data_IF_972250657092
#
_entry.id   IF_972250657092
#
_cell.length_a   1.000
_cell.length_b   1.000
_cell.length_c   1.000
_cell.angle_alpha   90.00
_cell.angle_beta   90.00
_cell.angle_gamma   90.00
#
_symmetry.space_group_name_H-M   'P 1'
#
loop_
_entity.id
_entity.type
_entity.pdbx_description
1 polymer ?
#
# COMPACT_ATOMS: atom_id res chain seq x y z
N UNK A 1 25.99 -1.71 -15.11
CA UNK A 1 24.92 -1.72 -15.76
C UNK A 1 24.73 -2.74 -17.19
N UNK A 2 23.29 -3.37 -17.14
CA UNK A 2 23.03 -4.42 -17.95
C UNK A 2 23.65 -4.16 -19.40
N UNK A 3 24.62 -4.55 -20.06
CA UNK A 3 25.20 -4.12 -21.81
C UNK A 3 23.83 -5.55 -22.38
N UNK A 4 22.27 -4.89 -22.59
CA UNK A 4 21.42 -5.39 -23.59
C UNK A 4 20.20 -3.98 -23.58
N UNK A 5 19.84 -4.41 -25.17
CA UNK A 5 18.84 -3.23 -25.17
C UNK A 5 17.79 -3.14 -24.09
N UNK A 6 17.36 -2.08 -24.30
CA UNK A 6 16.35 -1.63 -22.69
C UNK A 6 14.99 -2.34 -23.13
N UNK A 7 14.72 -2.48 -24.76
CA UNK A 7 13.68 -3.45 -25.21
C UNK A 7 13.61 -5.00 -24.42
N UNK A 8 14.83 -5.35 -24.89
CA UNK A 8 15.03 -7.21 -24.17
C UNK A 8 14.91 -7.18 -22.71
N UNK A 9 15.34 -5.62 -22.08
CA UNK A 9 15.34 -4.97 -20.52
C UNK A 9 13.94 -5.56 -20.01
N UNK A 10 12.50 -4.39 -20.65
CA UNK A 10 11.43 -4.48 -20.35
C UNK A 10 10.53 -5.85 -21.13
N UNK A 11 11.05 -6.59 -22.12
CA UNK A 11 10.19 -7.94 -22.29
C UNK A 11 10.56 -8.69 -21.34
N UNK A 12 11.68 -9.00 -20.56
CA UNK A 12 12.29 -9.82 -19.62
C UNK A 12 11.77 -9.64 -18.36
N UNK A 13 11.24 -8.04 -18.12
CA UNK A 13 10.54 -7.67 -16.92
C UNK A 13 9.24 -7.89 -17.40
N UNK A 14 8.45 -8.07 -17.66
CA UNK A 14 7.32 -8.12 -18.22
C UNK A 14 6.71 -9.94 -18.17
N UNK A 15 7.78 -10.46 -18.48
CA UNK A 15 7.43 -11.90 -18.23
C UNK A 15 7.28 -12.25 -17.03
N UNK A 16 8.34 -11.73 -16.11
CA UNK A 16 8.95 -11.61 -14.41
C UNK A 16 7.76 -11.35 -13.47
N UNK A 17 7.44 -10.51 -14.38
CA UNK A 17 5.89 -9.51 -13.52
C UNK A 17 4.49 -10.65 -14.11
N UNK A 18 4.56 -10.87 -14.72
CA UNK A 18 3.28 -12.04 -15.61
C UNK A 18 3.35 -13.17 -14.69
N UNK A 19 4.76 -13.88 -14.32
CA UNK A 19 5.06 -14.99 -13.95
C UNK A 19 4.64 -14.59 -12.34
N UNK A 20 5.41 -13.39 -11.89
CA UNK A 20 4.92 -13.12 -10.15
C UNK A 20 3.35 -12.83 -9.56
N UNK A 21 2.17 -12.23 -10.77
CA UNK A 21 0.72 -11.52 -10.46
C UNK A 21 0.06 -13.13 -11.12
N UNK A 22 0.42 -13.66 -11.98
CA UNK A 22 -0.42 -14.88 -12.42
C UNK A 22 -0.13 -16.55 -11.56
N UNK A 23 -1.60 -16.97 -11.16
CA UNK A 23 -1.25 -18.36 -10.35
C UNK A 23 -1.01 -19.48 -11.44
N UNK A 24 -1.58 -19.23 -12.42
CA UNK A 24 -1.86 -20.16 -13.88
C UNK A 24 -0.57 -20.45 -14.57
N UNK A 25 0.27 -19.59 -14.36
CA UNK A 25 1.85 -19.47 -15.02
C UNK A 25 3.12 -20.10 -14.07
N UNK A 26 3.11 -21.28 -14.24
CA UNK A 26 3.91 -22.50 -13.33
C UNK A 26 5.42 -22.05 -13.80
N UNK A 27 6.01 -21.84 -14.55
CA UNK A 27 7.74 -21.31 -15.14
C UNK A 27 7.98 -20.19 -15.35
N UNK A 28 9.43 -20.15 -15.03
CA UNK A 28 9.61 -18.52 -15.03
C UNK A 28 10.93 -19.04 -16.33
N UNK A 29 10.63 -18.36 -17.60
CA UNK A 29 11.47 -18.53 -18.50
C UNK A 29 11.88 -17.29 -19.18
N UNK A 30 13.21 -16.52 -18.60
CA UNK A 30 13.66 -15.19 -19.29
C UNK A 30 14.87 -15.52 -20.26
N UNK A 31 14.26 -15.11 -21.12
CA UNK A 31 15.40 -15.65 -22.56
C UNK A 31 16.66 -14.60 -22.68
N UNK A 32 16.20 -13.35 -21.50
CA UNK A 32 17.70 -12.53 -21.73
C UNK A 32 18.25 -12.80 -20.57
N UNK A 33 17.59 -12.88 -19.05
CA UNK A 33 18.26 -13.55 -17.67
C UNK A 33 18.19 -15.04 -17.55
N UNK A 34 19.22 -15.38 -18.19
CA UNK A 34 19.46 -16.54 -17.48
C UNK A 34 19.44 -17.08 -15.93
N UNK A 35 18.60 -17.92 -15.44
CA UNK A 35 18.54 -17.99 -13.84
C UNK A 35 18.96 -19.69 -13.46
N UNK A 36 19.68 -19.73 -12.36
CA UNK A 36 20.21 -20.89 -11.92
C UNK A 36 18.74 -21.81 -11.05
N UNK A 37 18.93 -23.00 -11.10
CA UNK A 37 18.20 -23.35 -10.05
C UNK A 37 17.43 -22.63 -8.75
N UNK A 38 18.75 -21.89 -8.05
CA UNK A 38 18.66 -21.25 -7.00
C UNK A 38 17.90 -20.06 -7.12
N UNK A 39 18.32 -19.63 -8.03
CA UNK A 39 17.28 -17.95 -8.38
C UNK A 39 15.91 -17.85 -8.65
N UNK A 40 15.89 -19.45 -9.67
CA UNK A 40 14.25 -19.72 -10.07
C UNK A 40 13.78 -19.65 -8.57
N UNK A 41 14.14 -21.47 -7.66
CA UNK A 41 13.42 -20.88 -6.60
C UNK A 41 13.61 -19.89 -5.39
N UNK A 42 13.81 -18.74 -5.46
CA UNK A 42 13.70 -17.70 -4.64
C UNK A 42 12.65 -17.14 -5.50
N UNK A 43 12.70 -16.63 -7.03
CA UNK A 43 11.69 -16.67 -7.34
C UNK A 43 9.99 -16.93 -7.21
N UNK A 44 10.31 -18.62 -7.30
CA UNK A 44 9.10 -19.09 -6.77
C UNK A 44 8.51 -19.03 -5.19
N UNK A 45 9.35 -18.27 -4.56
CA UNK A 45 9.05 -17.94 -3.18
C UNK A 45 8.19 -16.16 -2.93
N UNK A 46 9.11 -15.82 -3.79
CA UNK A 46 8.32 -14.25 -4.11
C UNK A 46 7.32 -14.53 -4.94
N UNK A 47 7.15 -14.85 -5.53
CA UNK A 47 5.61 -15.38 -6.11
C UNK A 47 4.61 -15.91 -5.30
N UNK A 48 4.75 -16.62 -3.98
CA UNK A 48 3.95 -16.93 -2.79
C UNK A 48 3.53 -15.91 -2.40
N UNK A 49 4.72 -15.07 -2.16
CA UNK A 49 4.50 -13.41 -1.25
C UNK A 49 3.49 -12.78 -2.03
N UNK A 50 3.31 -12.73 -3.77
CA UNK A 50 2.22 -12.13 -4.15
C UNK A 50 1.02 -12.40 -4.31
N UNK A 51 0.93 -13.52 -4.56
CA UNK A 51 -0.61 -14.38 -4.06
C UNK A 51 -0.52 -13.99 -2.76
N UNK A 52 -0.09 -14.34 -1.24
CA UNK A 52 -0.69 -14.19 -0.53
C UNK A 52 -0.71 -12.27 -0.67
N UNK A 53 -0.19 -11.58 -1.53
CA UNK A 53 -0.88 -10.22 -1.15
C UNK A 53 -1.91 -9.87 -1.51
N UNK A 54 -2.40 -10.02 -2.87
CA UNK A 54 -3.51 -10.42 -3.82
C UNK A 54 -4.65 -11.01 -2.52
N UNK A 55 -4.49 -12.18 -1.35
CA UNK A 55 -5.63 -12.59 -0.64
C UNK A 55 -5.72 -12.21 0.50
N UNK A 56 -4.31 -11.64 0.83
CA UNK A 56 -4.64 -9.94 1.97
C UNK A 56 -5.59 -8.83 1.22
N UNK A 57 -4.94 -8.43 0.61
CA UNK A 57 -6.00 -7.29 -0.68
C UNK A 57 -7.27 -7.50 -0.17
N UNK A 58 -7.73 -8.89 -1.02
CA UNK A 58 -9.29 -8.56 -1.16
C UNK A 58 -9.92 -9.41 -0.01
N UNK A 59 -9.50 -9.93 1.31
CA UNK A 59 -10.00 -10.04 2.53
C UNK A 59 -10.26 -8.84 3.15
N UNK A 60 -9.10 -8.32 3.28
CA UNK A 60 -8.89 -6.77 3.77
C UNK A 60 -9.88 -5.73 3.23
N UNK A 61 -9.96 -5.68 2.09
CA UNK A 61 -10.62 -4.39 1.05
C UNK A 61 -11.99 -5.05 1.30
N UNK A 62 -12.56 -6.16 1.12
CA UNK A 62 -14.12 -6.44 1.20
C UNK A 62 -14.21 -6.46 3.28
N UNK A 63 -13.65 -6.77 3.61
CA UNK A 63 -13.91 -6.41 5.20
C UNK A 63 -14.05 -4.89 5.45
N UNK A 64 -13.53 -3.53 4.63
CA UNK A 64 -12.94 -2.26 4.77
C UNK A 64 -14.18 -2.00 3.78
N UNK A 65 -14.69 -2.37 2.52
CA UNK A 65 -15.66 -1.81 1.94
C UNK A 65 -17.15 -1.93 2.76
N UNK A 66 -17.38 -2.74 3.87
CA UNK A 66 -18.50 -3.24 4.61
C UNK A 66 -18.30 -2.66 5.86
N UNK A 67 -17.05 -2.83 6.18
CA UNK A 67 -16.99 -1.60 7.64
C UNK A 67 -17.37 0.31 7.47
N UNK A 68 -16.76 0.46 5.79
CA UNK A 68 -17.10 1.66 5.72
C UNK A 68 -18.82 2.37 5.44
N UNK A 69 -19.41 1.24 4.93
CA UNK A 69 -20.69 0.85 5.00
C UNK A 69 -21.20 1.29 6.28
N UNK A 70 -20.99 0.66 7.20
CA UNK A 70 -21.11 0.33 8.89
C UNK A 70 -20.82 2.02 9.32
N UNK A 71 -19.86 2.52 9.05
CA UNK A 71 -19.42 4.05 9.90
C UNK A 71 -20.14 4.60 9.20
N UNK A 72 -20.11 4.85 7.70
CA UNK A 72 -21.40 5.58 7.55
C UNK A 72 -22.58 6.05 7.92
N UNK A 73 -23.41 4.96 8.09
CA UNK A 73 -24.39 4.47 8.61
C UNK A 73 -24.52 5.82 10.58
N UNK A 74 -23.53 4.96 10.85
CA UNK A 74 -23.18 5.25 12.47
C UNK A 74 -22.84 6.75 12.78
N UNK A 75 -22.11 7.50 11.58
CA UNK A 75 -21.49 8.62 11.62
C UNK A 75 -20.20 9.00 12.33
N UNK A 76 -19.26 7.49 12.23
CA UNK A 76 -18.01 6.98 13.47
C UNK A 76 -16.62 8.19 12.51
N UNK A 77 -16.91 9.53 11.56
CA UNK A 77 -16.06 10.00 11.16
C UNK A 77 -14.89 10.73 11.62
N UNK A 78 -15.35 10.80 13.31
CA UNK A 78 -14.75 11.99 14.15
C UNK A 78 -13.63 10.62 14.75
N UNK A 79 -13.55 9.23 14.87
CA UNK A 79 -12.80 8.22 15.02
C UNK A 79 -11.37 7.92 13.96
N UNK A 80 -12.00 7.74 12.65
CA UNK A 80 -11.56 8.23 11.76
C UNK A 80 -9.92 9.08 11.49
N UNK A 81 -10.48 10.00 12.23
CA UNK A 81 -9.09 11.21 12.10
C UNK A 81 -8.01 10.65 12.97
N UNK A 82 -8.14 9.90 14.15
CA UNK A 82 -6.86 9.45 14.67
C UNK A 82 -6.13 8.04 14.33
N UNK A 83 -6.81 7.50 13.76
CA UNK A 83 -6.30 6.18 12.65
C UNK A 83 -5.48 7.17 11.46
N UNK A 84 -5.84 7.80 10.64
CA UNK A 84 -5.00 8.90 9.63
C UNK A 84 -4.31 9.59 10.24
N UNK A 85 -4.41 10.30 11.57
CA UNK A 85 -2.77 10.51 12.04
C UNK A 85 -1.81 10.01 12.42
N UNK A 86 -2.26 8.51 12.67
CA UNK A 86 -1.56 8.09 13.42
C UNK A 86 -0.83 6.72 12.15
N UNK A 87 -1.54 7.42 10.96
CA UNK A 87 -1.03 6.08 9.88
C UNK A 87 -0.40 6.94 9.02
N UNK A 88 0.03 8.23 9.01
CA UNK A 88 0.70 9.40 8.31
C UNK A 88 1.82 9.30 9.44
N UNK A 89 2.22 9.67 10.60
CA UNK A 89 2.77 9.38 11.44
C UNK A 89 3.63 7.91 11.47
N UNK A 90 3.09 6.98 11.14
CA UNK A 90 3.37 5.92 10.54
C UNK A 90 4.17 6.11 9.15
N UNK A 91 3.84 5.90 8.55
CA UNK A 91 4.14 6.14 6.87
C UNK A 91 5.48 6.61 6.74
N UNK A 92 5.59 8.20 7.38
CA UNK A 92 6.53 9.12 7.26
C UNK A 92 7.87 8.40 8.33
N UNK A 93 7.57 7.63 9.27
CA UNK A 93 8.44 6.90 9.55
C UNK A 93 9.01 6.01 8.96
N UNK A 94 8.37 5.11 8.17
CA UNK A 94 9.00 4.20 7.62
C UNK A 94 9.63 5.07 6.14
N UNK A 95 8.74 5.71 5.58
CA UNK A 95 9.95 6.20 4.38
C UNK A 95 11.15 7.07 4.78
N UNK A 96 10.97 7.53 6.09
CA UNK A 96 12.43 7.96 6.65
C UNK A 96 13.61 7.29 6.51
N UNK A 97 12.72 5.71 7.23
CA UNK A 97 13.70 4.93 7.36
C UNK A 97 14.45 4.00 5.85
N UNK A 98 13.11 4.29 5.24
CA UNK A 98 13.68 3.61 3.65
C UNK A 98 14.83 4.26 3.07
N UNK A 99 14.71 6.19 3.33
CA UNK A 99 15.93 6.81 2.88
C UNK A 99 17.21 6.32 3.39
N UNK A 100 16.97 6.32 5.03
CA UNK A 100 18.24 6.47 5.74
C UNK A 100 19.15 4.99 5.35
N UNK A 101 18.46 4.05 5.23
CA UNK A 101 18.77 2.55 6.19
C UNK A 101 18.34 1.47 4.79
N UNK A 102 18.02 1.79 4.39
CA UNK A 102 17.09 0.96 2.90
C UNK A 102 17.95 -0.36 2.48
N UNK A 103 19.34 -0.92 3.04
CA UNK A 103 20.33 -1.96 2.59
C UNK A 103 19.90 -3.07 4.06
N UNK A 104 19.70 -2.25 4.94
CA UNK A 104 19.03 -3.00 6.25
C UNK A 104 17.90 -3.06 6.22
N UNK A 105 16.73 -2.88 5.63
CA UNK A 105 15.51 -2.67 5.78
C UNK A 105 15.44 -4.34 4.59
N UNK A 106 16.21 -3.79 3.42
CA UNK A 106 16.37 -5.03 2.39
C UNK A 106 16.84 -6.35 2.88
N UNK A 107 17.73 -6.12 3.78
CA UNK A 107 18.36 -7.43 4.12
C UNK A 107 17.21 -8.36 5.39
N UNK A 108 16.82 -7.44 6.62
CA UNK A 108 15.75 -8.36 7.12
C UNK A 108 15.03 -8.71 7.21
N UNK A 109 14.10 -7.72 5.73
CA UNK A 109 12.90 -8.23 4.41
C UNK A 109 13.41 -9.76 4.24
N UNK A 110 14.61 -9.86 3.38
CA UNK A 110 14.97 -11.37 3.28
C UNK A 110 14.93 -12.31 4.46
N UNK A 111 15.47 -12.05 5.41
CA UNK A 111 15.73 -12.98 6.38
C UNK A 111 14.47 -12.90 7.38
N UNK A 112 13.90 -12.56 6.97
CA UNK A 112 12.08 -12.51 7.81
C UNK A 112 11.06 -13.56 6.74
N UNK A 113 11.19 -13.35 5.41
CA UNK A 113 10.25 -13.97 4.69
C UNK A 113 11.27 -15.20 4.23
N UNK A 114 12.54 -15.33 3.66
CA UNK A 114 13.36 -16.57 3.84
C UNK A 114 14.37 -17.11 4.56
N UNK A 115 14.16 -18.32 4.43
CA UNK A 115 15.28 -19.16 5.88
C UNK A 115 16.05 -20.07 5.15
N UNK A 116 16.56 -19.29 3.95
CA UNK A 116 17.54 -20.04 2.72
C UNK A 116 18.48 -18.96 2.24
N UNK A 117 19.79 -19.34 1.59
CA UNK A 117 20.24 -18.40 0.53
C UNK A 117 19.97 -18.06 -0.75
N UNK A 118 18.65 -18.54 -1.10
CA UNK A 118 18.54 -18.85 -2.28
C UNK A 118 18.76 -17.12 -3.23
N UNK A 119 17.94 -15.99 -2.26
CA UNK A 119 17.93 -14.60 -2.34
C UNK A 119 19.82 -14.12 -2.78
N UNK A 120 20.29 -14.42 -2.44
CA UNK A 120 21.64 -14.35 -2.10
C UNK A 120 22.63 -14.53 -4.07
N UNK A 121 21.91 -13.48 -5.22
CA UNK A 121 21.53 -14.18 -6.22
C UNK A 121 23.35 -13.79 -7.07
N UNK A 122 24.49 -14.71 -7.50
CA UNK A 122 25.77 -14.46 -8.16
C UNK A 122 25.19 -13.72 -9.32
N UNK A 123 25.83 -12.94 -9.86
CA UNK A 123 25.70 -12.22 -11.18
C UNK A 123 25.77 -13.28 -12.71
N UNK A 124 27.04 -13.74 -12.63
CA UNK A 124 27.48 -14.76 -13.14
C UNK A 124 26.43 -15.62 -13.91
N UNK A 125 25.96 -16.26 -12.46
CA UNK A 125 24.22 -17.25 -13.08
C UNK A 125 23.20 -16.29 -12.89
N UNK A 126 22.95 -15.23 -12.39
CA UNK A 126 21.95 -14.79 -12.03
C UNK A 126 21.39 -13.46 -12.29
N UNK A 127 21.82 -12.69 -13.50
CA UNK A 127 22.46 -11.44 -14.06
C UNK A 127 20.96 -10.75 -13.96
N UNK A 128 20.29 -10.94 -13.76
CA UNK A 128 18.90 -10.62 -13.30
C UNK A 128 18.70 -9.46 -12.19
N UNK A 129 19.61 -9.42 -11.15
CA UNK A 129 20.27 -8.88 -10.21
C UNK A 129 20.85 -7.33 -10.75
N UNK A 130 21.55 -7.41 -12.03
CA UNK A 130 22.24 -6.01 -12.30
C UNK A 130 21.15 -5.62 -12.98
N UNK A 131 19.76 -5.84 -13.76
CA UNK A 131 18.50 -5.23 -13.83
C UNK A 131 17.85 -5.08 -13.06
N UNK A 132 17.29 -5.76 -11.81
CA UNK A 132 16.60 -5.04 -10.85
C UNK A 132 17.94 -5.19 -9.39
N UNK A 133 18.95 -4.16 -9.23
CA UNK A 133 19.52 -3.78 -8.27
C UNK A 133 18.58 -3.17 -6.75
N UNK A 134 19.44 -3.28 -6.00
CA UNK A 134 18.39 -3.06 -4.63
C UNK A 134 17.54 -1.70 -4.71
N UNK A 135 18.53 -0.62 -5.26
CA UNK A 135 18.75 0.70 -5.59
C UNK A 135 16.99 0.50 -6.14
N UNK A 136 16.58 0.18 -7.14
CA UNK A 136 15.45 -0.05 -8.11
C UNK A 136 14.17 -0.55 -7.11
N UNK A 137 14.54 -1.40 -6.27
CA UNK A 137 13.26 -2.09 -4.87
C UNK A 137 12.85 -0.78 -4.27
N UNK A 138 14.33 0.44 -3.88
CA UNK A 138 13.98 1.30 -2.76
C UNK A 138 13.43 2.64 -3.50
N UNK A 139 13.46 2.83 -5.02
CA UNK A 139 12.33 3.90 -5.65
C UNK A 139 11.21 3.16 -5.69
N UNK A 140 11.05 2.19 -5.86
CA UNK A 140 9.63 1.24 -5.78
C UNK A 140 8.98 1.79 -4.28
N UNK A 141 9.90 1.17 -3.04
CA UNK A 141 8.85 1.04 -1.74
C UNK A 141 8.84 2.75 -1.46
N UNK A 142 9.29 3.95 -2.67
CA UNK A 142 9.33 5.44 -2.07
C UNK A 142 8.02 5.29 -2.49
N UNK A 143 7.92 5.02 -3.79
CA UNK A 143 6.66 5.52 -4.55
C UNK A 143 5.18 4.61 -4.20
N UNK A 144 5.44 3.48 -3.42
CA UNK A 144 4.52 2.96 -2.79
C UNK A 144 3.96 3.72 -1.39
N UNK A 145 4.80 3.96 -0.92
CA UNK A 145 4.87 4.81 0.79
C UNK A 145 4.62 6.30 0.12
N UNK A 146 4.70 6.52 -0.49
CA UNK A 146 4.51 7.84 -1.27
C UNK A 146 2.91 8.06 -1.31
N UNK A 147 2.29 7.23 -2.27
CA UNK A 147 0.98 7.34 -2.72
C UNK A 147 0.03 6.51 -1.28
N UNK A 148 0.47 6.01 -0.49
CA UNK A 148 0.15 5.53 0.64
C UNK A 148 -0.30 6.45 1.58
N UNK A 149 1.03 7.52 1.82
CA UNK A 149 1.22 8.93 2.48
C UNK A 149 0.19 9.52 2.25
N UNK A 150 -0.18 10.21 0.63
CA UNK A 150 -1.24 11.03 -0.23
C UNK A 150 -2.54 10.74 -0.01
N UNK A 151 -2.82 8.97 0.15
CA UNK A 151 -3.79 8.49 0.29
C UNK A 151 -4.15 9.09 1.71
N UNK A 152 -3.42 8.99 3.08
CA UNK A 152 -3.65 8.98 4.11
C UNK A 152 -4.33 10.30 4.34
N UNK A 153 -3.27 11.25 4.12
CA UNK A 153 -3.61 12.88 4.26
C UNK A 153 -5.09 13.37 3.52
N UNK A 154 -5.01 12.72 2.05
CA UNK A 154 -6.48 13.39 1.50
C UNK A 154 -7.41 12.77 2.22
N UNK A 155 -7.36 11.49 2.93
CA UNK A 155 -8.25 11.15 4.02
C UNK A 155 -8.55 11.55 5.44
N UNK A 156 -7.47 12.04 5.53
CA UNK A 156 -7.81 12.79 7.09
C UNK A 156 -8.41 14.40 6.51
N UNK A 157 -8.03 15.08 5.28
CA UNK A 157 -8.73 15.70 4.84
C UNK A 157 -10.23 16.01 4.34
N UNK A 158 -10.77 14.92 4.22
CA UNK A 158 -11.97 14.39 3.77
C UNK A 158 -12.61 14.43 5.43
N UNK A 159 -12.25 13.48 6.23
CA UNK A 159 -12.43 13.15 7.51
C UNK A 159 -12.76 14.77 8.24
N UNK A 160 -11.65 15.25 8.06
CA UNK A 160 -12.34 17.06 8.52
C UNK A 160 -13.51 17.52 8.47
N UNK A 161 -13.28 17.29 7.16
CA UNK A 161 -14.60 18.62 6.02
C UNK A 161 -15.56 17.95 6.58
N UNK A 162 -15.85 16.46 6.39
CA UNK A 162 -17.25 15.79 6.88
C UNK A 162 -17.68 16.08 8.51
N UNK A 163 -16.49 15.82 9.44
CA UNK A 163 -16.77 16.87 10.53
C UNK A 163 -17.69 17.76 10.96
N UNK A 164 -16.82 18.69 10.38
CA UNK A 164 -17.37 20.03 9.90
C UNK A 164 -18.37 20.42 9.88
N UNK A 165 -18.89 19.83 8.39
CA UNK A 165 -20.36 19.95 7.98
C UNK A 165 -21.32 19.27 9.13
N UNK A 166 -21.37 18.14 9.72
CA UNK A 166 -22.19 17.28 10.64
C UNK A 166 -22.34 18.37 11.80
N UNK A 167 -21.35 19.05 12.45
CA UNK A 167 -21.04 20.02 13.32
C UNK A 167 -22.31 21.07 13.29
N UNK A 168 -21.93 21.55 11.84
CA UNK A 168 -22.48 22.97 11.23
C UNK A 168 -24.20 22.58 11.10
N UNK A 169 -24.42 21.17 10.28
CA UNK A 169 -25.86 20.67 10.04
C UNK A 169 -26.53 20.91 11.85
N UNK A 170 -25.99 20.28 12.81
CA UNK A 170 -26.28 20.22 13.71
C UNK A 170 -26.84 21.15 14.82
N UNK A 171 -25.78 21.97 14.58
CA UNK A 171 -25.92 23.53 15.00
C UNK A 171 -27.19 24.02 14.51
N UNK A 172 -27.23 24.32 13.01
CA UNK A 172 -28.05 24.80 12.57
C UNK A 172 -29.49 24.06 12.74
N UNK A 173 -29.72 23.14 13.23
CA UNK A 173 -31.20 22.37 13.51
C UNK A 173 -31.22 22.77 14.99
N UNK A 174 -30.34 22.96 15.40
CA UNK A 174 -30.69 23.69 17.28
C UNK A 174 -31.12 24.71 17.38
N UNK A 175 -30.62 25.90 16.61
CA UNK A 175 -31.07 26.91 17.01
C UNK A 175 -32.58 27.05 15.75
N UNK A 176 -33.20 26.78 14.73
CA UNK A 176 -34.25 26.85 14.52
C UNK A 176 -35.21 26.33 15.23
N UNK A 177 -34.80 25.24 16.01
CA UNK A 177 -35.83 24.47 17.44
C UNK A 177 -35.66 25.75 18.50
N UNK A 178 -34.99 25.94 18.82
CA UNK A 178 -35.14 27.03 19.57
C UNK A 178 -36.25 28.16 19.55
N UNK A 179 -35.81 28.70 18.24
CA UNK A 179 -36.73 29.82 17.37
C UNK A 179 -38.16 29.47 17.24
N UNK A 180 -38.44 27.99 16.90
CA UNK A 180 -39.65 27.43 16.93
C UNK A 180 -40.32 27.32 17.78
N UNK A 181 -39.37 27.23 19.37
CA UNK A 181 -40.14 27.41 20.15
C UNK A 181 -40.58 28.72 21.25
N UNK A 182 -39.16 29.38 20.52
CA UNK A 182 -39.46 30.96 20.96
C UNK A 182 -41.40 31.55 20.28
N UNK A 183 -41.19 31.44 19.43
CA UNK A 183 -42.40 32.02 18.56
C UNK A 183 -43.76 31.05 18.99
N UNK A 184 -43.93 30.46 19.55
CA UNK A 184 -44.99 29.25 20.22
C UNK A 184 -45.45 30.26 21.15
N UNK A 185 -44.51 29.97 22.10
CA UNK A 185 -44.58 31.14 23.20
C UNK A 185 -45.18 32.51 23.80
N UNK A 186 -44.86 33.16 22.51
CA UNK A 186 -45.00 34.46 22.08
C UNK A 186 -46.60 34.34 21.49
N UNK A 187 -47.25 33.60 21.09
CA UNK A 187 -48.44 33.65 19.89
C UNK A 187 -49.83 33.17 21.72
N UNK A 188 -49.65 32.42 22.66
CA UNK A 188 -49.87 32.09 23.74
C UNK A 188 -50.68 33.40 24.91
N UNK A 189 -49.83 34.24 24.44
CA UNK A 189 -49.76 35.46 25.13
C UNK A 189 -50.63 36.72 24.93
#
# INVERSE_FOLDING_TARGET
>A
YVNIPREQILANYRILLDYLNSPWISELEMPNFPSSNSGLFHFLEVKKLFLLNYLILTVSGTGTFFFLLYAKKKKLYKSFLLYFRFGILLSLTIIVSIIISFDALFLLFHQTFFNNDAWLFNPATDPIILALPAEFFMHNFLLAFGLVEIFLVVGYVIAKVKIRNQDNLTQRKNLKRQIGVEKEFSTVK
#
